data_IF_840131567290
#
_entry.id   IF_840131567290
#
_cell.length_a   1.000
_cell.length_b   1.000
_cell.length_c   1.000
_cell.angle_alpha   90.00
_cell.angle_beta   90.00
_cell.angle_gamma   90.00
#
_symmetry.space_group_name_H-M   'P 1'
#
loop_
_entity.id
_entity.type
_entity.pdbx_description
1 polymer ?
#
# COMPACT_ATOMS: atom_id res chain seq x y z
N UNK A 1 14.71 34.66 -18.86
CA UNK A 1 14.35 33.89 -17.64
C UNK A 1 15.41 32.65 -17.24
N UNK A 2 15.47 33.46 -15.71
CA UNK A 2 16.50 33.24 -15.00
C UNK A 2 17.06 32.04 -14.70
N UNK A 3 18.35 31.67 -14.87
CA UNK A 3 18.61 29.92 -14.87
C UNK A 3 18.97 30.34 -12.94
N UNK A 4 18.55 29.64 -12.32
CA UNK A 4 19.00 30.09 -10.61
C UNK A 4 18.90 28.30 -10.31
N UNK A 5 21.10 28.40 -10.26
CA UNK A 5 21.24 27.27 -9.55
C UNK A 5 21.56 27.27 -8.13
N UNK A 6 21.14 26.84 -6.84
CA UNK A 6 21.14 27.39 -5.92
C UNK A 6 22.26 25.88 -4.96
N UNK A 7 23.13 26.75 -4.65
CA UNK A 7 24.47 25.87 -3.86
C UNK A 7 24.29 25.61 -1.99
N UNK A 8 24.75 24.93 -1.91
CA UNK A 8 25.26 24.22 -0.44
C UNK A 8 24.27 24.28 0.25
N UNK A 9 24.52 23.52 1.63
CA UNK A 9 25.55 23.35 2.76
C UNK A 9 25.67 22.04 3.43
N UNK A 10 26.73 21.26 3.28
CA UNK A 10 27.32 19.98 4.24
C UNK A 10 27.16 20.33 5.83
N UNK A 11 26.55 20.03 6.62
CA UNK A 11 26.42 19.90 8.20
C UNK A 11 26.88 18.52 8.83
N UNK A 12 28.50 17.79 8.84
CA UNK A 12 28.71 16.60 9.66
C UNK A 12 28.60 17.43 10.96
N UNK A 13 27.61 16.01 11.94
CA UNK A 13 27.63 15.76 13.20
C UNK A 13 28.13 14.55 13.53
N UNK A 14 29.56 14.65 13.89
CA UNK A 14 30.02 13.72 14.67
C UNK A 14 29.57 14.28 16.19
N UNK A 15 29.13 12.91 16.69
CA UNK A 15 28.94 12.98 18.08
C UNK A 15 29.19 11.49 19.03
N UNK A 16 30.17 11.58 19.69
CA UNK A 16 30.80 11.10 21.08
C UNK A 16 30.09 9.79 21.33
N UNK A 17 31.24 8.72 21.75
CA UNK A 17 31.40 7.48 21.89
C UNK A 17 31.30 8.06 23.34
N UNK A 18 30.31 7.27 24.64
CA UNK A 18 30.42 7.32 25.88
C UNK A 18 30.66 5.62 26.33
N UNK A 19 31.72 5.59 26.71
CA UNK A 19 32.21 4.17 27.27
C UNK A 19 31.85 4.31 29.11
N UNK A 20 31.02 3.31 29.05
CA UNK A 20 30.79 3.60 30.61
C UNK A 20 31.30 2.34 30.99
N UNK A 21 32.50 2.39 31.29
CA UNK A 21 33.39 1.15 32.14
C UNK A 21 32.86 0.86 33.85
N UNK A 22 32.24 0.04 34.04
CA UNK A 22 31.41 -0.34 35.50
C UNK A 22 32.06 -1.35 35.93
N UNK A 23 32.61 -1.52 37.30
CA UNK A 23 33.63 -2.27 37.85
C UNK A 23 32.63 -3.62 38.59
N UNK A 24 33.35 -4.90 38.35
CA UNK A 24 32.39 -5.65 39.06
C UNK A 24 33.28 -5.96 40.16
N UNK A 25 32.20 -5.80 41.68
CA UNK A 25 32.65 -5.76 42.28
C UNK A 25 32.43 -7.52 43.30
N UNK A 26 33.18 -8.24 43.21
CA UNK A 26 32.93 -9.84 43.66
C UNK A 26 32.87 -9.98 45.27
N UNK A 27 31.66 -10.71 45.77
CA UNK A 27 30.87 -9.99 47.10
C UNK A 27 32.35 -11.52 47.99
N UNK A 28 32.44 -11.58 48.82
CA UNK A 28 32.95 -12.40 49.78
C UNK A 28 32.05 -13.53 49.96
N UNK A 29 33.11 -15.17 50.48
CA UNK A 29 32.44 -16.47 50.26
C UNK A 29 31.56 -16.45 51.57
N UNK A 30 30.34 -16.35 51.75
CA UNK A 30 29.46 -17.26 52.74
C UNK A 30 29.88 -18.52 53.16
N UNK A 31 30.12 -18.73 54.60
CA UNK A 31 29.46 -20.34 54.93
C UNK A 31 28.59 -20.89 54.76
N UNK A 32 29.14 -22.15 54.03
CA UNK A 32 28.24 -23.30 53.76
C UNK A 32 27.59 -23.99 54.87
N UNK A 33 26.36 -23.80 55.39
CA UNK A 33 25.35 -24.65 56.16
C UNK A 33 25.25 -25.88 54.89
N UNK A 34 25.16 -26.53 55.57
CA UNK A 34 25.04 -28.21 54.47
C UNK A 34 23.04 -27.79 55.11
N UNK A 35 22.06 -28.41 54.11
CA UNK A 35 20.80 -27.85 54.22
C UNK A 35 20.68 -29.17 54.63
N UNK A 36 19.38 -29.99 55.18
CA UNK A 36 18.92 -30.61 55.73
C UNK A 36 17.46 -30.32 54.67
N UNK A 37 17.64 -31.83 53.69
CA UNK A 37 16.64 -31.74 53.22
C UNK A 37 15.30 -32.31 53.31
N UNK A 38 14.20 -30.81 53.96
CA UNK A 38 13.12 -31.28 54.08
C UNK A 38 12.36 -31.55 52.13
N UNK A 39 11.17 -32.61 52.98
CA UNK A 39 11.20 -32.95 51.44
C UNK A 39 10.08 -31.80 50.82
N UNK A 40 10.44 -31.08 49.59
CA UNK A 40 9.91 -29.86 49.22
C UNK A 40 8.45 -30.51 48.35
N UNK A 41 7.39 -29.99 48.69
CA UNK A 41 5.84 -30.67 48.47
C UNK A 41 6.18 -30.46 46.90
N UNK A 42 6.28 -31.52 46.60
CA UNK A 42 6.31 -31.41 44.91
C UNK A 42 4.90 -30.43 44.25
N UNK A 43 5.58 -29.28 43.51
CA UNK A 43 4.64 -28.14 43.18
C UNK A 43 3.53 -28.99 42.08
N UNK A 44 2.28 -28.99 41.93
CA UNK A 44 1.67 -29.43 41.07
C UNK A 44 1.75 -28.55 39.71
N UNK A 45 2.50 -28.49 38.89
CA UNK A 45 2.48 -27.34 37.97
C UNK A 45 0.95 -27.88 37.52
N UNK A 46 0.52 -26.47 37.37
CA UNK A 46 -0.91 -26.30 36.82
C UNK A 46 -0.49 -26.30 35.45
N UNK A 47 -1.11 -26.72 34.09
CA UNK A 47 -0.70 -26.97 32.84
C UNK A 47 -1.15 -25.10 32.32
N UNK A 48 0.22 -24.81 31.76
CA UNK A 48 -0.11 -23.44 31.51
C UNK A 48 -0.44 -23.69 29.87
N UNK A 49 -1.72 -23.16 30.49
CA UNK A 49 -2.38 -23.16 28.79
C UNK A 49 -1.58 -22.16 28.15
N UNK A 50 -0.69 -22.60 26.80
CA UNK A 50 0.40 -21.42 25.93
C UNK A 50 -1.25 -20.77 25.61
N UNK A 51 -0.96 -19.51 25.36
CA UNK A 51 -1.69 -18.26 24.91
C UNK A 51 -1.97 -19.21 23.41
N UNK A 52 -3.23 -18.76 22.69
CA UNK A 52 -3.73 -18.66 21.61
C UNK A 52 -2.76 -17.73 20.69
N UNK A 53 -2.07 -18.18 19.62
CA UNK A 53 -1.25 -17.18 18.62
C UNK A 53 -2.63 -15.88 18.36
N UNK A 54 -2.24 -15.21 18.57
CA UNK A 54 -2.80 -13.30 17.77
C UNK A 54 -2.62 -13.24 17.06
N UNK A 55 -3.82 -13.83 15.92
CA UNK A 55 -3.64 -13.38 14.50
C UNK A 55 -3.13 -11.71 13.79
N UNK A 56 -2.10 -11.89 13.12
CA UNK A 56 -1.16 -10.83 12.78
C UNK A 56 -2.26 -9.90 12.01
N UNK A 57 -1.96 -8.87 12.08
CA UNK A 57 -2.50 -7.35 11.19
C UNK A 57 -2.13 -7.22 9.59
N UNK A 58 -2.35 -7.38 9.03
CA UNK A 58 -2.44 -7.30 7.17
C UNK A 58 -3.17 -6.76 6.12
N UNK A 59 -2.85 -6.43 5.08
CA UNK A 59 -3.53 -5.89 4.18
C UNK A 59 -3.60 -6.32 3.51
N UNK A 60 -4.64 -6.52 2.23
CA UNK A 60 -4.57 -7.46 1.47
C UNK A 60 -5.16 -6.93 0.33
N UNK A 61 -4.91 -6.82 -1.36
CA UNK A 61 -5.78 -6.38 -2.19
C UNK A 61 -6.36 -7.91 -2.60
N UNK A 62 -8.25 -7.53 -2.79
CA UNK A 62 -9.15 -8.37 -3.07
C UNK A 62 -8.88 -8.54 -4.16
N UNK A 63 -9.59 -7.62 -5.22
CA UNK A 63 -10.10 -7.33 -6.74
C UNK A 63 -9.23 -6.09 -7.31
N UNK A 64 -8.53 -6.51 -8.38
CA UNK A 64 -8.13 -5.40 -9.16
C UNK A 64 -8.40 -5.69 -10.69
N UNK A 65 -8.50 -5.09 -11.93
CA UNK A 65 -7.95 -5.35 -12.94
C UNK A 65 -6.58 -5.00 -13.32
N UNK A 66 -6.52 -6.55 -14.32
CA UNK A 66 -5.07 -5.81 -15.10
C UNK A 66 -4.84 -5.12 -15.90
N UNK A 67 -6.01 -4.51 -16.41
CA UNK A 67 -5.63 -3.93 -17.69
C UNK A 67 -6.72 -2.80 -17.43
N UNK A 68 -6.51 -1.33 -17.52
CA UNK A 68 -7.88 -0.71 -17.61
C UNK A 68 -7.18 0.63 -18.78
N UNK A 69 -8.63 1.47 -19.18
CA UNK A 69 -8.28 2.45 -19.94
C UNK A 69 -8.15 3.66 -19.68
N UNK A 70 -6.86 4.17 -20.35
CA UNK A 70 -6.41 5.62 -19.67
C UNK A 70 -7.92 6.95 -19.77
N UNK A 71 -7.41 7.30 -18.55
CA UNK A 71 -9.08 8.53 -17.89
C UNK A 71 -10.08 7.85 -17.90
N UNK A 72 -10.48 6.52 -18.01
CA UNK A 72 -11.45 5.50 -17.42
C UNK A 72 -11.19 5.12 -15.85
N UNK A 73 -12.14 5.39 -15.11
CA UNK A 73 -12.31 5.15 -13.63
C UNK A 73 -12.10 3.47 -13.64
N UNK A 74 -11.44 2.87 -12.75
CA UNK A 74 -11.59 1.44 -12.39
C UNK A 74 -11.72 1.27 -10.57
N UNK A 75 -12.15 -0.12 -10.28
CA UNK A 75 -12.09 0.20 -8.99
C UNK A 75 -11.10 -0.71 -8.66
N UNK A 76 -10.59 -0.80 -7.38
CA UNK A 76 -10.08 -1.55 -6.31
C UNK A 76 -10.56 -1.81 -5.17
N UNK A 77 -10.62 -2.87 -4.75
CA UNK A 77 -10.94 -3.20 -3.78
C UNK A 77 -10.20 -4.27 -2.58
N UNK A 78 -9.76 -3.78 -1.79
CA UNK A 78 -9.04 -4.48 -0.52
C UNK A 78 -9.52 -4.64 0.73
N UNK A 79 -8.91 -5.74 1.77
CA UNK A 79 -9.11 -6.08 3.32
C UNK A 79 -7.89 -5.94 4.22
N UNK A 80 -8.56 -5.35 5.39
CA UNK A 80 -8.10 -4.99 6.51
C UNK A 80 -8.33 -5.73 7.41
N UNK A 81 -7.52 -7.38 8.04
CA UNK A 81 -7.30 -8.14 8.73
C UNK A 81 -5.99 -7.87 10.22
N UNK A 82 -6.30 -8.56 10.87
CA UNK A 82 -7.64 -8.53 12.31
C UNK A 82 -6.57 -7.95 13.38
N UNK A 83 -7.66 -7.95 14.55
CA UNK A 83 -7.59 -6.73 15.57
C UNK A 83 -9.06 -6.18 15.44
N UNK A 84 -9.74 -6.30 16.70
CA UNK A 84 -10.88 -5.22 16.44
C UNK A 84 -10.41 -3.63 16.63
N UNK A 85 -9.97 -3.05 15.62
CA UNK A 85 -9.02 -2.15 15.98
C UNK A 85 -10.13 -0.94 14.83
N UNK A 86 -10.26 0.79 15.20
CA UNK A 86 -10.05 1.51 14.59
C UNK A 86 -9.17 1.92 13.44
N UNK A 87 -9.53 1.93 12.44
CA UNK A 87 -8.32 2.25 11.23
C UNK A 87 -9.13 3.86 11.00
N UNK A 88 -8.26 4.83 11.04
CA UNK A 88 -8.62 5.86 11.10
C UNK A 88 -8.20 6.33 9.55
N UNK A 89 -7.22 5.89 8.74
CA UNK A 89 -6.59 6.14 7.54
C UNK A 89 -6.67 4.68 6.72
N UNK A 90 -7.43 4.62 5.65
CA UNK A 90 -6.86 3.61 4.20
C UNK A 90 -7.52 4.32 2.98
N UNK A 91 -6.41 3.71 1.98
CA UNK A 91 -6.28 4.46 0.83
C UNK A 91 -5.44 3.10 -0.15
N UNK A 92 -5.74 3.37 -1.44
CA UNK A 92 -4.86 3.05 -2.32
C UNK A 92 -3.84 3.77 -3.26
N UNK A 93 -2.19 3.47 -3.19
CA UNK A 93 -1.47 4.39 -3.33
C UNK A 93 -0.83 4.13 -4.78
N UNK A 94 -0.36 4.71 -5.46
CA UNK A 94 0.11 4.24 -7.19
C UNK A 94 0.66 4.89 -8.07
N UNK A 95 1.58 4.61 -8.36
CA UNK A 95 3.05 5.37 -9.46
C UNK A 95 3.48 4.68 -10.73
N UNK A 96 3.90 5.55 -11.70
CA UNK A 96 4.58 4.85 -12.40
C UNK A 96 5.59 3.73 -12.21
N UNK A 97 6.52 3.89 -11.13
CA UNK A 97 7.75 3.27 -10.71
C UNK A 97 7.49 1.97 -9.64
N UNK A 98 8.01 0.84 -9.84
CA UNK A 98 7.84 0.21 -8.51
C UNK A 98 8.76 0.47 -7.36
N UNK A 99 7.81 0.22 -6.15
CA UNK A 99 9.25 0.51 -4.67
C UNK A 99 9.33 -0.74 -4.03
N UNK A 100 10.25 -0.91 -3.17
CA UNK A 100 11.05 -1.43 -2.29
C UNK A 100 10.95 -0.81 -1.24
N UNK A 101 10.69 -1.65 0.03
CA UNK A 101 10.68 -1.12 1.60
C UNK A 101 12.53 -0.48 1.39
N UNK A 102 12.34 0.59 2.28
CA UNK A 102 11.16 1.12 2.93
C UNK A 102 10.11 1.48 2.66
N UNK A 103 9.07 1.77 2.68
CA UNK A 103 8.03 2.32 1.76
C UNK A 103 7.60 3.62 3.23
N UNK A 104 7.13 4.76 2.45
CA UNK A 104 6.37 5.87 3.19
C UNK A 104 5.18 5.99 2.25
N UNK A 105 4.52 7.54 3.17
CA UNK A 105 3.51 7.78 2.44
C UNK A 105 3.03 8.57 1.23
N UNK A 106 4.91 8.89 0.79
CA UNK A 106 4.97 9.74 -0.74
C UNK A 106 5.64 8.83 -1.09
N UNK A 107 5.77 7.29 -1.08
CA UNK A 107 6.45 6.55 -2.05
C UNK A 107 5.64 6.31 -3.27
N UNK A 108 4.60 6.68 -3.64
CA UNK A 108 3.76 7.06 -4.52
C UNK A 108 3.06 8.59 -4.70
N UNK A 109 3.10 8.80 -6.41
CA UNK A 109 2.22 10.27 -6.47
C UNK A 109 1.16 10.31 -6.13
N UNK A 110 0.82 9.19 -6.24
CA UNK A 110 -0.78 9.03 -6.92
C UNK A 110 -1.31 8.49 -5.50
N UNK A 111 -3.13 8.63 -4.95
CA UNK A 111 -3.37 7.91 -4.27
C UNK A 111 -5.16 8.34 -4.41
N UNK A 112 -5.98 6.89 -3.97
CA UNK A 112 -7.26 7.09 -3.58
C UNK A 112 -7.75 8.27 -2.35
N UNK A 113 -9.10 8.76 -2.53
CA UNK A 113 -9.79 9.36 -1.22
C UNK A 113 -9.48 7.99 0.02
N UNK A 114 -9.29 8.86 1.12
CA UNK A 114 -9.01 8.15 2.22
C UNK A 114 -10.41 7.64 3.24
N UNK A 115 -10.48 5.96 3.52
CA UNK A 115 -11.76 6.00 3.66
C UNK A 115 -10.96 5.56 5.39
N UNK A 116 -12.14 5.37 6.16
CA UNK A 116 -11.72 5.12 7.98
C UNK A 116 -12.80 3.65 7.81
N UNK A 117 -12.94 3.42 9.07
CA UNK A 117 -13.53 2.18 9.33
C UNK A 117 -13.08 1.23 10.48
N UNK A 118 -13.79 0.04 10.76
CA UNK A 118 -13.43 -0.91 12.06
C UNK A 118 -13.25 -2.58 11.75
N UNK A 119 -11.98 -3.25 11.52
CA UNK A 119 -11.31 -4.08 11.19
C UNK A 119 -12.06 -5.31 11.96
N UNK A 120 -12.18 -6.62 11.39
CA UNK A 120 -12.27 -6.22 9.80
C UNK A 120 -12.75 -5.84 8.66
N UNK A 121 -12.21 -5.16 7.58
CA UNK A 121 -13.47 -4.54 6.88
C UNK A 121 -12.79 -4.36 5.58
N UNK A 122 -13.99 -4.76 4.31
CA UNK A 122 -13.57 -4.42 3.19
C UNK A 122 -14.04 -3.06 2.70
N UNK A 123 -13.19 -2.81 1.89
CA UNK A 123 -12.72 -1.11 1.29
C UNK A 123 -12.68 -1.43 -0.36
N UNK A 124 -13.50 -0.40 -1.03
CA UNK A 124 -13.06 -0.02 -2.29
C UNK A 124 -13.21 1.29 -2.64
N UNK A 125 -11.99 1.48 -3.66
CA UNK A 125 -12.08 3.04 -4.23
C UNK A 125 -11.89 2.73 -5.85
N UNK A 126 -12.20 3.67 -6.34
CA UNK A 126 -12.59 4.13 -7.89
C UNK A 126 -10.77 4.91 -8.30
N UNK A 127 -10.46 4.43 -9.16
CA UNK A 127 -8.96 4.86 -9.60
C UNK A 127 -9.16 5.67 -10.96
N UNK A 128 -8.91 6.62 -11.16
CA UNK A 128 -8.85 7.15 -12.50
C UNK A 128 -6.83 7.64 -13.27
N UNK A 129 -6.24 6.88 -13.86
CA UNK A 129 -4.93 7.25 -14.46
C UNK A 129 -5.14 7.97 -15.77
N UNK A 130 -4.68 9.13 -16.19
CA UNK A 130 -4.93 9.97 -17.53
C UNK A 130 -3.73 9.47 -18.29
N UNK A 131 -2.86 8.70 -18.08
CA UNK A 131 -1.14 8.23 -18.76
C UNK A 131 -1.15 6.74 -19.13
N UNK A 132 -0.99 6.44 -20.66
CA UNK A 132 -0.87 5.03 -20.71
C UNK A 132 0.52 4.30 -19.85
N UNK A 133 0.64 3.06 -19.75
CA UNK A 133 1.87 2.21 -19.37
C UNK A 133 1.30 1.85 -17.90
N UNK A 134 2.32 0.82 -17.70
CA UNK A 134 2.21 0.12 -16.41
C UNK A 134 2.29 0.84 -14.70
N UNK A 135 1.25 0.75 -14.04
CA UNK A 135 1.40 1.36 -13.51
C UNK A 135 1.27 0.14 -11.90
N UNK A 136 1.65 0.50 -10.77
CA UNK A 136 1.69 0.09 -9.78
C UNK A 136 1.15 0.59 -8.93
N UNK A 137 0.61 -0.27 -7.67
CA UNK A 137 0.08 0.13 -6.51
C UNK A 137 -0.41 -0.73 -5.66
N UNK A 138 -0.47 -0.12 -4.36
CA UNK A 138 -0.40 -1.02 -2.98
C UNK A 138 -1.73 -0.48 -2.14
N UNK A 139 -2.40 -1.27 -1.33
CA UNK A 139 -3.27 -0.79 -0.42
C UNK A 139 -2.35 -0.16 0.68
N UNK A 140 -2.74 0.67 1.40
CA UNK A 140 -2.72 0.92 2.95
C UNK A 140 -3.31 1.10 3.70
N UNK A 141 -2.87 0.51 5.27
CA UNK A 141 -3.72 0.97 6.46
C UNK A 141 -2.88 1.67 7.31
N UNK A 142 -3.30 2.67 8.06
CA UNK A 142 -3.01 2.99 9.56
C UNK A 142 -3.68 2.17 10.72
N UNK A 143 -2.85 1.66 11.64
CA UNK A 143 -3.85 0.70 12.73
C UNK A 143 -2.73 1.33 14.09
N UNK A 144 -3.07 1.54 14.98
CA UNK A 144 -2.62 1.91 15.77
C UNK A 144 -1.00 2.87 15.56
N UNK A 145 -1.21 3.41 14.49
CA UNK A 145 0.25 4.79 14.23
C UNK A 145 1.02 3.60 13.61
N UNK A 146 0.86 2.62 13.80
CA UNK A 146 1.36 1.78 12.43
C UNK A 146 1.07 1.24 11.14
N UNK A 147 2.10 1.95 10.09
CA UNK A 147 1.78 1.65 8.82
C UNK A 147 1.78 0.31 8.34
N UNK A 148 1.20 -0.72 7.42
CA UNK A 148 0.63 -1.74 6.77
C UNK A 148 0.52 -1.18 5.56
N UNK A 149 0.98 -2.26 4.45
CA UNK A 149 0.94 -1.99 3.34
C UNK A 149 0.65 -3.45 2.51
N UNK A 150 0.03 -3.71 1.82
CA UNK A 150 -0.16 -4.96 0.78
C UNK A 150 1.14 -5.45 -0.12
N UNK A 151 1.17 -6.15 -0.75
CA UNK A 151 1.82 -6.61 -1.87
C UNK A 151 1.53 -6.06 -2.95
N UNK A 152 2.42 -5.51 -3.78
CA UNK A 152 2.44 -4.59 -4.77
C UNK A 152 1.92 -5.32 -5.98
N UNK A 153 0.89 -5.01 -6.41
CA UNK A 153 0.13 -5.30 -7.70
C UNK A 153 0.46 -4.14 -9.00
N UNK A 154 0.21 -4.61 -10.12
CA UNK A 154 0.64 -4.01 -11.53
C UNK A 154 -0.84 -4.05 -12.58
N UNK A 155 -0.59 -2.66 -12.64
CA UNK A 155 -2.19 -2.33 -13.98
C UNK A 155 -1.20 -1.68 -15.31
N UNK A 156 -1.95 -2.68 -16.18
CA UNK A 156 -1.51 -1.88 -17.75
C UNK A 156 -2.72 -1.31 -18.15
N UNK A 157 -2.01 0.06 -18.69
CA UNK A 157 -3.20 1.63 -18.65
C UNK A 157 -3.14 1.75 -19.90
N UNK A 158 -4.33 1.78 -21.13
CA UNK A 158 -4.36 1.19 -22.77
C UNK A 158 -4.55 2.39 -23.15
N UNK A 159 -4.52 2.90 -24.39
CA UNK A 159 -5.03 4.00 -24.75
C UNK A 159 -6.48 3.62 -25.29
N UNK A 160 -7.69 4.69 -25.37
CA UNK A 160 -8.75 4.70 -25.58
C UNK A 160 -9.04 4.06 -27.60
N UNK A 161 -9.46 2.90 -27.53
CA UNK A 161 -10.05 2.31 -28.74
C UNK A 161 -10.76 3.71 -29.58
N UNK A 162 -9.99 4.57 -30.39
CA UNK A 162 -10.30 5.85 -31.36
C UNK A 162 -10.96 4.87 -32.61
N UNK A 163 -12.29 4.92 -32.44
CA UNK A 163 -13.13 3.89 -34.35
C UNK A 163 -13.12 4.99 -35.07
N UNK A 164 -12.21 5.41 -36.34
CA UNK A 164 -12.43 6.20 -37.07
C UNK A 164 -13.63 5.87 -38.03
N UNK A 165 -14.78 6.19 -38.18
CA UNK A 165 -15.40 6.04 -39.04
C UNK A 165 -15.38 6.53 -40.57
N UNK A 166 -15.22 6.00 -41.87
CA UNK A 166 -14.93 6.45 -42.92
C UNK A 166 -16.59 6.22 -43.69
N UNK A 167 -16.80 7.42 -43.24
CA UNK A 167 -17.89 8.25 -44.24
C UNK A 167 -17.73 8.24 -45.58
N UNK A 168 -18.68 6.75 -46.40
CA UNK A 168 -18.23 7.23 -48.07
C UNK A 168 -19.68 7.90 -48.48
N UNK A 169 -19.47 9.32 -49.34
CA UNK A 169 -20.03 10.09 -49.79
C UNK A 169 -21.18 9.29 -50.59
N UNK A 170 -22.64 8.96 -50.29
CA UNK A 170 -23.49 8.93 -51.07
C UNK A 170 -23.51 9.20 -52.28
N UNK A 171 -22.98 8.38 -53.47
CA UNK A 171 -23.28 8.34 -54.88
C UNK A 171 -24.35 9.74 -55.25
N UNK A 172 -24.08 10.78 -55.78
CA UNK A 172 -25.21 11.41 -56.07
C UNK A 172 -25.43 11.49 -57.12
N UNK A 173 -26.55 11.13 -56.90
CA UNK A 173 -27.86 11.16 -58.12
C UNK A 173 -27.78 11.82 -59.22
N UNK A 174 -27.39 11.64 -60.40
CA UNK A 174 -27.63 12.52 -61.63
C UNK A 174 -29.06 12.19 -61.76
N UNK A 175 -29.90 13.36 -61.89
CA UNK A 175 -31.06 13.25 -62.38
C UNK A 175 -30.79 13.59 -63.76
N UNK A 176 -31.22 12.74 -64.58
CA UNK A 176 -31.18 12.60 -66.23
C UNK A 176 -32.05 13.79 -66.75
N UNK A 177 -32.44 15.15 -66.54
CA UNK A 177 -34.05 15.57 -66.80
C UNK A 177 -34.07 15.10 -68.85
N UNK A 178 -34.61 14.03 -69.06
CA UNK A 178 -35.69 14.33 -70.46
C UNK A 178 -36.98 13.79 -69.88
N UNK A 179 -38.14 14.69 -70.15
CA UNK A 179 -37.85 15.61 -72.12
C UNK A 179 -38.71 16.16 -71.92
N UNK A 180 -39.63 17.12 -72.61
CA UNK A 180 -40.34 17.20 -73.31
C UNK A 180 -41.85 16.99 -73.30
N UNK A 181 -42.97 17.45 -72.65
CA UNK A 181 -44.40 17.63 -73.18
C UNK A 181 -44.70 18.71 -74.49
N UNK A 182 -44.98 17.63 -75.47
CA UNK A 182 -45.37 18.30 -76.25
C UNK A 182 -47.37 18.69 -76.40
N UNK A 183 -47.36 20.19 -77.09
CA UNK A 183 -48.69 20.23 -77.08
C UNK A 183 -49.67 20.21 -78.18
#
# INVERSE_FOLDING_TARGET
>A
MIRGKIIFWIAAIAIVSSLISGCVSTPPATPVVTPVMTPTPTATLTPMTTPAPTPATSVVVLTAPTTAIASQSFMVSWRVNPTQVTIPYTAVYYGPDSKSEPLSLTSYPGKTDVLNGTTPADFSANITIGKTGIFYFRAYAMIDGTNYWSDERTINITAPTIVSIKITPAATATTSGGGVFGY
#
